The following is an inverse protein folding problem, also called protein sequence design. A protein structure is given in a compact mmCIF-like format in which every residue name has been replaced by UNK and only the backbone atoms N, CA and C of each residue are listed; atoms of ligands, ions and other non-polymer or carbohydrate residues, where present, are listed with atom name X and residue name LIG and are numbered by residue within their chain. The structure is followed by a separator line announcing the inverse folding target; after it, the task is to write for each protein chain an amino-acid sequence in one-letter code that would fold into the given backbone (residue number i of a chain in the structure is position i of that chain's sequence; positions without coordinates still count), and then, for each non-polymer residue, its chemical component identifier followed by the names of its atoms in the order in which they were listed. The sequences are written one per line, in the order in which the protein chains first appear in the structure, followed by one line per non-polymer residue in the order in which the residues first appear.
data_IF_939208132611
#
_entry.id   IF_939208132611
#
_cell.length_a   1.000
_cell.length_b   1.000
_cell.length_c   1.000
_cell.angle_alpha   90.00
_cell.angle_beta   90.00
_cell.angle_gamma   90.00
#
_symmetry.space_group_name_H-M   'P 1'
#
loop_
_entity.id
_entity.type
_entity.pdbx_description
1 polymer ?
#
# COMPACT_ATOMS: atom_id res chain seq x y z
N UNK A 1 -26.69 -13.72 -17.91
CA UNK A 1 -26.63 -14.39 -16.59
C UNK A 1 -26.15 -14.02 -15.29
N UNK A 2 -26.91 -14.01 -14.02
CA UNK A 2 -26.96 -13.65 -13.31
C UNK A 2 -25.47 -14.25 -12.61
N UNK A 3 -24.52 -13.00 -12.39
CA UNK A 3 -23.25 -13.15 -11.51
C UNK A 3 -23.43 -12.55 -9.96
N UNK A 4 -22.82 -13.85 -9.31
CA UNK A 4 -22.73 -13.49 -7.99
C UNK A 4 -21.23 -13.31 -7.39
N UNK A 5 -20.67 -12.38 -6.46
CA UNK A 5 -19.82 -12.58 -6.56
C UNK A 5 -19.35 -12.41 -4.94
N UNK A 6 -18.73 -14.25 -4.69
CA UNK A 6 -18.32 -14.03 -3.35
C UNK A 6 -16.77 -13.67 -2.66
N UNK A 7 -16.59 -12.86 -2.17
CA UNK A 7 -15.85 -12.12 -1.22
C UNK A 7 -15.02 -12.85 0.04
N UNK A 8 -14.05 -13.91 -0.44
CA UNK A 8 -12.96 -14.51 0.57
C UNK A 8 -12.77 -13.77 1.63
N UNK A 9 -11.92 -14.35 3.01
CA UNK A 9 -11.61 -13.63 4.46
C UNK A 9 -10.19 -13.31 4.42
N UNK A 10 -9.53 -13.34 3.14
CA UNK A 10 -8.11 -12.72 2.71
C UNK A 10 -7.83 -11.03 2.31
N UNK A 11 -8.64 -10.30 3.37
CA UNK A 11 -8.86 -9.21 3.12
C UNK A 11 -8.62 -8.63 2.16
N UNK A 12 -9.36 -8.88 0.82
CA UNK A 12 -9.89 -8.29 -0.59
C UNK A 12 -8.88 -8.56 -1.57
N UNK A 13 -7.75 -10.11 -1.01
CA UNK A 13 -6.58 -9.95 -1.91
C UNK A 13 -6.91 -10.60 -3.05
N UNK A 14 -7.77 -11.36 -2.80
CA UNK A 14 -8.67 -12.25 -4.10
C UNK A 14 -9.76 -12.42 -3.92
N UNK A 15 -10.52 -12.21 -4.81
CA UNK A 15 -11.87 -12.27 -5.51
C UNK A 15 -12.09 -13.63 -5.87
N UNK A 16 -13.32 -14.37 -5.82
CA UNK A 16 -14.14 -15.66 -6.56
C UNK A 16 -14.99 -15.07 -7.16
N UNK A 17 -14.88 -15.65 -9.02
CA UNK A 17 -15.89 -15.86 -9.29
C UNK A 17 -16.14 -17.20 -9.64
N UNK A 18 -17.76 -17.39 -9.28
CA UNK A 18 -18.66 -18.49 -9.29
C UNK A 18 -19.62 -18.64 -10.55
N UNK A 19 -19.34 -19.40 -12.10
CA UNK A 19 -20.06 -19.11 -12.88
C UNK A 19 -20.87 -20.37 -12.96
N UNK A 20 -22.40 -20.24 -12.98
CA UNK A 20 -23.04 -21.54 -12.94
C UNK A 20 -24.03 -21.38 -13.59
N UNK A 21 -24.22 -23.07 -14.53
CA UNK A 21 -24.66 -23.03 -15.48
C UNK A 21 -26.29 -24.52 -14.73
N UNK A 22 -27.49 -24.17 -14.83
CA UNK A 22 -28.49 -24.68 -13.66
C UNK A 22 -29.10 -25.55 -14.79
N UNK A 23 -28.98 -26.97 -14.97
CA UNK A 23 -30.32 -28.07 -16.06
C UNK A 23 -31.00 -28.36 -14.66
N UNK A 24 -32.20 -27.98 -14.26
CA UNK A 24 -32.87 -28.96 -13.61
C UNK A 24 -32.31 -28.74 -12.12
N UNK A 25 -33.10 -29.47 -11.57
CA UNK A 25 -32.96 -29.75 -9.72
C UNK A 25 -31.51 -31.07 -9.83
N UNK A 26 -30.83 -30.88 -8.59
CA UNK A 26 -29.85 -31.47 -8.16
C UNK A 26 -28.11 -30.81 -8.24
N UNK A 27 -27.35 -31.92 -7.63
CA UNK A 27 -25.91 -31.31 -7.47
C UNK A 27 -25.34 -30.68 -8.63
N UNK A 28 -24.21 -29.78 -8.15
CA UNK A 28 -23.06 -29.11 -9.20
C UNK A 28 -22.27 -29.41 -9.12
N UNK A 29 -21.72 -29.78 -10.40
CA UNK A 29 -20.32 -30.47 -10.63
C UNK A 29 -19.58 -29.41 -11.17
N UNK A 30 -18.12 -29.39 -10.54
CA UNK A 30 -17.05 -28.63 -11.24
C UNK A 30 -16.86 -28.92 -12.23
N UNK A 31 -16.99 -27.93 -13.67
CA UNK A 31 -16.52 -28.13 -15.06
C UNK A 31 -15.54 -27.65 -15.45
N UNK A 32 -14.22 -27.39 -14.05
CA UNK A 32 -13.51 -26.42 -14.40
C UNK A 32 -13.06 -25.65 -15.46
N UNK A 33 -12.60 -24.54 -14.59
CA UNK A 33 -12.53 -23.45 -15.58
C UNK A 33 -10.85 -23.19 -16.26
N UNK A 34 -10.47 -22.45 -17.01
CA UNK A 34 -10.01 -21.80 -17.69
C UNK A 34 -8.61 -21.66 -16.58
N UNK A 35 -9.29 -20.72 -15.34
CA UNK A 35 -8.31 -20.23 -14.34
C UNK A 35 -7.63 -21.82 -13.68
N UNK A 36 -8.51 -22.35 -13.35
CA UNK A 36 -8.55 -24.07 -12.96
C UNK A 36 -7.71 -25.21 -13.48
N UNK A 37 -8.05 -24.66 -14.91
CA UNK A 37 -6.88 -25.54 -15.70
C UNK A 37 -5.54 -25.10 -15.37
N UNK A 38 -5.33 -23.76 -15.51
CA UNK A 38 -3.93 -23.28 -15.80
C UNK A 38 -3.20 -23.53 -14.58
N UNK A 39 -3.73 -23.72 -13.32
CA UNK A 39 -3.22 -23.72 -11.86
C UNK A 39 -3.01 -25.98 -11.99
N UNK A 40 -3.91 -26.00 -12.29
CA UNK A 40 -3.53 -27.64 -12.82
C UNK A 40 -2.85 -28.22 -13.70
N UNK A 41 -2.55 -27.22 -14.79
CA UNK A 41 -1.49 -27.46 -15.79
C UNK A 41 -0.15 -27.31 -14.91
N UNK A 42 -0.18 -25.97 -14.77
CA UNK A 42 1.31 -25.81 -13.58
C UNK A 42 1.80 -26.81 -12.96
N UNK A 43 0.98 -27.41 -11.76
CA UNK A 43 1.29 -28.54 -11.27
C UNK A 43 1.18 -29.78 -11.83
N UNK A 44 1.05 -29.94 -12.91
CA UNK A 44 1.34 -31.03 -13.35
C UNK A 44 2.45 -30.84 -14.46
N UNK A 45 2.98 -29.78 -14.74
CA UNK A 45 4.28 -29.09 -15.73
C UNK A 45 5.50 -29.56 -14.56
N UNK A 46 5.29 -29.10 -13.61
CA UNK A 46 6.24 -29.31 -12.36
C UNK A 46 6.39 -30.85 -11.86
N UNK A 47 5.16 -31.36 -12.05
CA UNK A 47 5.41 -33.32 -11.86
C UNK A 47 6.16 -33.50 -12.99
N UNK A 48 5.62 -33.14 -14.23
CA UNK A 48 6.16 -33.54 -15.42
C UNK A 48 8.12 -33.37 -15.35
N UNK A 49 8.24 -32.17 -14.98
CA UNK A 49 9.93 -31.91 -14.74
C UNK A 49 10.20 -33.16 -13.94
N UNK A 50 9.65 -32.92 -12.76
CA UNK A 50 10.28 -34.06 -11.46
C UNK A 50 10.13 -35.54 -12.26
N UNK A 51 9.41 -35.84 -12.90
CA UNK A 51 9.48 -37.33 -13.49
C UNK A 51 10.32 -37.39 -14.22
N UNK A 52 10.36 -36.59 -15.39
CA UNK A 52 11.51 -36.47 -16.54
C UNK A 52 13.06 -37.08 -15.97
N UNK A 53 13.35 -35.54 -15.01
CA UNK A 53 14.50 -35.92 -14.06
C UNK A 53 14.98 -37.53 -13.65
N UNK A 54 13.88 -38.03 -12.74
CA UNK A 54 13.96 -39.03 -12.25
C UNK A 54 14.06 -40.53 -13.54
N UNK A 55 13.14 -40.19 -14.24
CA UNK A 55 13.41 -41.03 -15.34
C UNK A 55 14.80 -40.98 -16.13
N UNK A 56 14.97 -39.92 -16.66
CA UNK A 56 16.81 -39.62 -16.89
C UNK A 56 17.50 -40.47 -16.18
N UNK A 57 17.89 -40.41 -14.99
CA UNK A 57 18.38 -40.79 -14.05
C UNK A 57 18.61 -42.12 -14.00
N UNK A 58 17.15 -43.25 -14.12
CA UNK A 58 17.26 -44.53 -14.27
C UNK A 58 17.34 -44.83 -15.77
N UNK A 59 17.56 -44.60 -16.69
CA UNK A 59 17.65 -44.51 -17.96
C UNK A 59 19.73 -44.48 -18.23
N UNK A 60 20.27 -43.85 -17.03
CA UNK A 60 21.74 -43.83 -16.92
C UNK A 60 21.95 -44.39 -16.57
N UNK A 61 21.19 -45.46 -15.79
CA UNK A 61 21.35 -46.72 -15.36
C UNK A 61 21.56 -47.97 -15.62
N UNK A 62 22.13 -48.67 -16.62
CA UNK A 62 22.78 -50.11 -17.01
C UNK A 62 22.02 -50.89 -16.18
N UNK A 63 22.26 -50.62 -14.67
CA UNK A 63 21.59 -51.48 -13.30
C UNK A 63 20.21 -51.86 -13.40
N UNK A 64 19.18 -50.59 -14.07
CA UNK A 64 18.04 -50.65 -13.85
C UNK A 64 17.10 -51.26 -14.38
N UNK A 65 16.22 -51.86 -13.51
CA UNK A 65 15.04 -52.65 -14.33
C UNK A 65 14.55 -52.17 -15.79
N UNK A 66 14.47 -52.81 -16.73
CA UNK A 66 13.90 -52.51 -17.70
C UNK A 66 12.40 -52.19 -17.60
N UNK A 67 11.56 -53.09 -16.65
CA UNK A 67 10.16 -53.50 -16.59
C UNK A 67 10.06 -51.53 -15.91
N UNK A 68 10.39 -51.62 -14.82
CA UNK A 68 10.19 -50.26 -13.65
C UNK A 68 10.39 -48.79 -14.73
N UNK A 69 11.79 -49.06 -15.87
CA UNK A 69 11.72 -47.85 -16.47
C UNK A 69 11.01 -47.73 -17.59
N UNK A 70 10.22 -48.68 -18.35
CA UNK A 70 9.21 -48.60 -18.85
C UNK A 70 7.85 -48.48 -18.67
N UNK A 71 7.84 -48.63 -16.89
CA UNK A 71 6.52 -47.59 -16.35
C UNK A 71 6.93 -46.48 -16.19
N UNK A 72 7.88 -46.30 -15.57
CA UNK A 72 7.93 -44.98 -15.25
C UNK A 72 7.70 -44.19 -16.68
N UNK A 73 8.55 -44.84 -18.14
CA UNK A 73 8.44 -44.14 -19.53
C UNK A 73 6.32 -43.80 -19.59
N UNK A 74 5.76 -44.76 -18.83
CA UNK A 74 4.00 -44.64 -19.31
C UNK A 74 3.61 -43.66 -18.54
N UNK A 75 4.06 -43.19 -17.12
CA UNK A 75 3.72 -42.45 -16.23
C UNK A 75 4.04 -41.06 -17.02
N UNK A 76 5.17 -40.92 -17.08
CA UNK A 76 5.63 -39.33 -17.82
C UNK A 76 4.60 -39.46 -18.89
N UNK A 77 4.57 -40.42 -19.78
CA UNK A 77 3.12 -40.11 -20.94
C UNK A 77 1.94 -39.93 -20.73
N UNK A 78 1.25 -40.63 -19.54
CA UNK A 78 -0.30 -40.11 -19.25
C UNK A 78 0.08 -38.62 -18.64
N UNK A 79 1.33 -38.07 -17.70
CA UNK A 79 0.83 -36.71 -17.49
C UNK A 79 0.95 -35.85 -18.45
N UNK A 80 2.02 -36.41 -19.45
CA UNK A 80 1.74 -35.51 -20.03
C UNK A 80 0.81 -34.77 -21.78
N UNK A 81 0.23 -36.45 -21.76
CA UNK A 81 -1.81 -36.47 -22.07
C UNK A 81 -2.43 -35.60 -21.45
N UNK A 82 -2.35 -35.78 -20.02
CA UNK A 82 -3.30 -35.22 -19.28
C UNK A 82 -2.96 -33.49 -19.33
N UNK A 83 -1.89 -33.00 -19.62
CA UNK A 83 -1.51 -31.90 -19.72
C UNK A 83 -2.33 -31.23 -20.62
N UNK A 84 -1.21 -31.74 -21.78
CA UNK A 84 -2.34 -31.31 -23.24
C UNK A 84 -4.26 -31.43 -23.14
N UNK A 85 -4.32 -32.44 -22.71
CA UNK A 85 -5.86 -32.42 -22.43
C UNK A 85 -6.36 -30.97 -22.26
N UNK A 86 -5.83 -30.90 -21.13
CA UNK A 86 -6.38 -29.46 -20.12
C UNK A 86 -6.19 -27.92 -20.98
N UNK A 87 -4.80 -28.14 -21.50
CA UNK A 87 -4.74 -26.92 -22.87
C UNK A 87 -5.85 -27.14 -23.73
N UNK A 88 -6.28 -28.32 -24.45
CA UNK A 88 -6.65 -28.42 -25.80
C UNK A 88 -8.47 -28.06 -24.89
N UNK A 89 -8.70 -28.43 -24.08
CA UNK A 89 -10.34 -28.16 -23.69
C UNK A 89 -10.02 -28.70 -22.28
N UNK A 90 -10.10 -26.94 -21.21
CA UNK A 90 -9.98 -26.76 -20.04
C UNK A 90 -11.24 -27.12 -19.19
N UNK A 91 -11.87 -26.57 -20.09
CA UNK A 91 -13.56 -26.76 -19.56
C UNK A 91 -14.39 -28.19 -19.82
N UNK A 92 -14.53 -28.69 -18.86
CA UNK A 92 -14.61 -30.28 -18.51
C UNK A 92 -16.27 -30.48 -18.12
N UNK A 93 -17.42 -29.83 -19.27
CA UNK A 93 -18.91 -29.60 -19.13
C UNK A 93 -19.33 -31.05 -18.55
N UNK A 94 -20.19 -31.15 -17.34
CA UNK A 94 -20.87 -32.41 -18.08
C UNK A 94 -21.74 -33.09 -18.82
N UNK A 95 -22.51 -34.03 -19.19
CA UNK A 95 -23.15 -34.12 -20.30
C UNK A 95 -24.38 -34.30 -19.44
N UNK A 96 -25.28 -34.26 -18.49
CA UNK A 96 -26.19 -33.99 -17.82
C UNK A 96 -26.11 -33.65 -16.39
N UNK A 97 -26.75 -32.59 -16.03
CA UNK A 97 -27.12 -31.92 -14.58
C UNK A 97 -26.18 -30.34 -14.34
N UNK A 98 -26.41 -29.94 -13.52
CA UNK A 98 -25.86 -28.49 -13.46
C UNK A 98 -24.29 -28.62 -13.20
N UNK A 99 -23.28 -27.26 -13.61
CA UNK A 99 -22.36 -27.00 -13.19
C UNK A 99 -22.08 -26.26 -13.16
N UNK A 100 -20.98 -25.40 -12.66
CA UNK A 100 -20.09 -24.44 -11.70
C UNK A 100 -19.08 -24.41 -12.62
N UNK A 101 -17.87 -23.51 -12.94
CA UNK A 101 -16.51 -23.17 -13.25
C UNK A 101 -15.89 -22.17 -11.68
N UNK A 102 -15.30 -22.26 -11.10
CA UNK A 102 -14.74 -21.44 -10.00
C UNK A 102 -13.35 -20.83 -10.46
N UNK A 103 -13.21 -18.99 -10.72
CA UNK A 103 -12.12 -18.59 -11.00
C UNK A 103 -11.83 -17.61 -9.84
N UNK A 104 -10.38 -17.75 -9.13
CA UNK A 104 -10.00 -17.05 -8.72
C UNK A 104 -9.25 -16.08 -8.84
N UNK A 105 -9.32 -14.13 -8.77
CA UNK A 105 -9.01 -13.30 -9.38
C UNK A 105 -8.30 -12.66 -8.31
N UNK A 106 -6.94 -12.74 -8.21
CA UNK A 106 -5.85 -12.16 -7.24
C UNK A 106 -5.96 -10.74 -7.83
N UNK A 107 -6.28 -9.96 -6.75
CA UNK A 107 -6.29 -8.16 -6.72
C UNK A 107 -5.48 -7.92 -6.61
N UNK A 108 -4.51 -7.17 -7.74
CA UNK A 108 -3.07 -6.83 -8.07
C UNK A 108 -3.41 -5.18 -8.39
N UNK A 109 -2.34 -4.49 -8.42
CA UNK A 109 -2.30 -3.12 -8.90
C UNK A 109 -2.41 -3.26 -10.74
N UNK A 110 -1.95 -4.16 -11.25
CA UNK A 110 -1.80 -4.75 -12.33
C UNK A 110 -3.06 -4.25 -13.40
N UNK A 111 -4.17 -4.91 -12.89
CA UNK A 111 -5.46 -5.11 -13.03
C UNK A 111 -6.18 -3.60 -14.02
N UNK A 112 -6.22 -3.79 -14.79
CA UNK A 112 -7.02 -2.44 -15.54
C UNK A 112 -8.19 -1.81 -14.62
N UNK A 113 -8.16 -0.61 -14.27
CA UNK A 113 -8.97 0.03 -13.61
C UNK A 113 -10.29 0.70 -14.67
N UNK A 114 -11.56 0.45 -13.95
CA UNK A 114 -12.82 0.92 -14.74
C UNK A 114 -13.27 1.82 -14.28
N UNK A 115 -12.96 3.26 -15.32
CA UNK A 115 -12.76 4.27 -15.23
C UNK A 115 -14.41 5.13 -14.55
N UNK A 116 -15.14 4.10 -15.33
CA UNK A 116 -16.70 4.83 -14.40
C UNK A 116 -16.67 4.79 -12.65
N UNK A 117 -16.15 3.77 -12.36
CA UNK A 117 -15.87 3.26 -11.07
C UNK A 117 -14.86 4.01 -10.45
N UNK A 118 -13.49 4.56 -11.25
CA UNK A 118 -12.80 5.45 -10.29
C UNK A 118 -13.62 7.05 -10.63
N UNK A 119 -14.35 7.37 -11.10
CA UNK A 119 -14.82 8.61 -11.05
C UNK A 119 -16.14 8.85 -9.87
N UNK A 120 -16.83 7.54 -10.11
CA UNK A 120 -18.01 7.40 -8.69
C UNK A 120 -16.74 7.24 -7.86
N UNK A 121 -15.98 6.95 -7.55
CA UNK A 121 -15.12 6.79 -5.99
C UNK A 121 -14.62 8.39 -5.76
N UNK A 122 -14.21 8.72 -6.72
CA UNK A 122 -13.60 10.10 -6.42
C UNK A 122 -14.67 11.67 -6.25
N UNK A 123 -16.14 10.71 -6.95
CA UNK A 123 -17.09 12.07 -6.37
C UNK A 123 -17.37 11.98 -4.97
N UNK A 124 -17.49 10.63 -4.55
CA UNK A 124 -17.81 10.08 -3.15
C UNK A 124 -16.92 10.52 -2.22
N UNK A 125 -15.71 10.48 -2.33
CA UNK A 125 -14.68 11.02 -1.42
C UNK A 125 -14.67 12.26 -1.62
N UNK A 126 -14.82 13.32 -2.78
CA UNK A 126 -15.27 14.87 -2.86
C UNK A 126 -16.56 15.08 -1.86
N UNK A 127 -17.63 14.45 -2.20
CA UNK A 127 -18.58 14.95 -1.63
C UNK A 127 -18.52 14.69 0.42
N UNK A 128 -18.11 12.90 0.60
CA UNK A 128 -17.99 12.75 1.99
C UNK A 128 -16.78 13.91 2.78
N UNK A 129 -15.86 14.36 2.07
CA UNK A 129 -14.71 15.33 2.10
C UNK A 129 -15.87 16.60 2.63
N UNK A 130 -16.75 16.99 1.89
CA UNK A 130 -17.38 18.31 2.20
C UNK A 130 -18.82 18.21 2.86
N UNK A 131 -18.59 17.22 3.59
CA UNK A 131 -19.53 16.66 4.52
C UNK A 131 -19.06 16.70 5.85
N UNK A 132 -18.05 16.37 5.56
CA UNK A 132 -16.94 16.22 7.37
C UNK A 132 -16.68 17.38 6.81
N UNK A 133 -15.98 18.45 6.31
CA UNK A 133 -15.91 19.96 6.49
C UNK A 133 -17.03 20.95 7.38
N UNK A 134 -18.32 20.71 6.31
CA UNK A 134 -19.83 21.39 7.36
C UNK A 134 -19.80 20.88 8.63
N UNK A 135 -19.54 19.30 9.00
CA UNK A 135 -19.42 18.86 10.20
C UNK A 135 -18.56 19.30 11.37
N UNK A 136 -17.47 19.48 10.65
CA UNK A 136 -16.30 19.92 11.77
C UNK A 136 -16.51 21.90 12.03
N UNK A 137 -17.06 22.43 11.31
CA UNK A 137 -17.23 23.75 11.17
C UNK A 137 -18.54 24.26 12.50
N UNK A 138 -18.70 22.86 13.23
CA UNK A 138 -19.51 22.45 14.48
C UNK A 138 -18.80 22.52 15.48
N UNK A 139 -17.37 22.10 15.21
CA UNK A 139 -16.04 21.66 15.99
C UNK A 139 -15.59 23.02 16.59
N UNK A 140 -15.31 23.28 17.30
CA UNK A 140 -13.63 24.26 17.50
C UNK A 140 -12.45 23.37 18.18
N UNK A 141 -11.78 23.87 17.61
CA UNK A 141 -10.24 23.48 18.08
C UNK A 141 -9.93 24.48 19.41
N UNK A 142 -9.72 23.86 20.57
CA UNK A 142 -9.86 24.07 22.11
C UNK A 142 -8.40 25.05 21.89
N UNK A 143 -8.16 26.17 22.60
CA UNK A 143 -7.29 26.82 22.54
C UNK A 143 -5.91 25.74 23.51
N UNK A 144 -4.94 25.93 23.41
CA UNK A 144 -3.53 25.28 24.51
C UNK A 144 -3.90 25.67 25.69
N UNK A 145 -4.00 25.24 26.77
CA UNK A 145 -3.80 25.11 28.08
C UNK A 145 -3.39 26.65 28.36
N UNK A 146 -3.62 27.47 29.94
CA UNK A 146 -2.63 28.63 30.31
C UNK A 146 -1.19 27.90 30.51
N UNK A 147 -0.36 28.71 30.00
CA UNK A 147 1.18 28.40 30.09
C UNK A 147 1.99 27.19 29.34
N UNK A 148 0.89 26.46 28.53
CA UNK A 148 1.33 25.65 27.64
C UNK A 148 1.33 26.49 26.30
N UNK A 149 2.27 25.75 25.51
CA UNK A 149 2.55 26.36 23.91
C UNK A 149 1.35 25.80 22.74
N UNK A 150 1.22 26.47 22.23
CA UNK A 150 0.47 26.05 20.65
C UNK A 150 1.14 26.33 20.03
N UNK A 151 0.39 25.64 18.31
CA UNK A 151 1.01 25.74 17.17
C UNK A 151 1.11 27.27 16.68
N UNK A 152 2.01 27.27 16.02
CA UNK A 152 2.51 29.21 15.10
C UNK A 152 2.48 28.98 13.61
N UNK A 153 2.98 27.46 13.45
CA UNK A 153 2.85 27.39 11.74
C UNK A 153 4.60 27.54 11.26
N UNK A 154 4.44 27.09 10.32
CA UNK A 154 5.94 27.18 9.44
C UNK A 154 6.30 28.73 9.44
N UNK A 155 5.74 29.25 8.72
CA UNK A 155 5.53 31.04 8.49
C UNK A 155 6.54 31.68 9.63
N UNK A 156 5.84 31.43 10.65
CA UNK A 156 6.61 32.35 12.03
C UNK A 156 8.25 31.35 12.15
N UNK A 157 8.28 30.17 11.88
CA UNK A 157 9.43 29.53 12.12
C UNK A 157 10.57 29.80 11.58
N UNK A 158 10.27 30.44 9.80
CA UNK A 158 11.12 31.11 8.74
C UNK A 158 11.61 31.86 9.08
N UNK A 159 10.31 33.30 9.78
CA UNK A 159 11.49 34.33 10.40
C UNK A 159 12.99 34.62 10.83
N UNK A 160 13.35 33.51 11.90
CA UNK A 160 14.23 33.14 12.42
C UNK A 160 15.18 31.92 11.80
N UNK A 161 14.62 31.03 11.87
CA UNK A 161 15.35 29.77 10.68
C UNK A 161 15.10 29.58 9.60
N UNK A 162 15.02 30.46 8.65
CA UNK A 162 14.88 30.31 7.27
C UNK A 162 15.57 29.55 6.08
N UNK A 163 16.98 28.99 7.03
CA UNK A 163 17.89 27.89 5.97
C UNK A 163 17.24 26.63 6.71
N UNK A 164 16.42 26.55 7.97
CA UNK A 164 15.53 25.33 7.98
C UNK A 164 14.82 25.10 7.26
N UNK A 165 14.07 26.49 6.90
CA UNK A 165 12.69 25.86 6.41
C UNK A 165 12.52 25.95 4.97
N UNK A 166 13.44 26.59 4.21
CA UNK A 166 14.23 26.35 2.95
C UNK A 166 14.81 24.73 2.45
N UNK A 167 15.30 24.06 3.63
CA UNK A 167 15.41 22.88 3.34
C UNK A 167 14.19 22.11 3.35
N UNK A 168 13.29 22.42 4.59
CA UNK A 168 11.96 21.84 5.00
C UNK A 168 11.09 21.60 3.44
N UNK A 169 10.96 22.90 2.88
CA UNK A 169 10.26 22.88 1.90
C UNK A 169 10.48 21.99 0.59
N UNK A 170 11.74 21.49 0.60
CA UNK A 170 12.00 20.41 -0.59
C UNK A 170 11.49 18.87 0.05
N UNK A 171 11.33 18.73 0.71
CA UNK A 171 11.02 17.41 1.79
C UNK A 171 9.37 16.81 1.22
N UNK A 172 9.35 16.04 0.78
CA UNK A 172 7.69 15.41 0.77
C UNK A 172 6.86 15.90 2.08
N UNK A 173 7.36 15.98 3.26
CA UNK A 173 6.65 16.48 4.57
C UNK A 173 6.11 17.74 3.93
N UNK A 174 6.98 19.19 3.33
CA UNK A 174 6.11 20.03 3.06
C UNK A 174 5.49 19.79 1.56
N UNK A 175 4.87 18.80 1.10
CA UNK A 175 4.25 18.34 -0.07
C UNK A 175 2.83 17.12 0.89
N UNK A 176 2.63 16.70 2.07
CA UNK A 176 2.20 16.12 1.97
C UNK A 176 0.78 16.64 1.81
N UNK A 177 0.11 17.72 2.44
CA UNK A 177 -1.68 17.83 2.27
C UNK A 177 -1.30 17.53 0.73
N UNK A 178 -0.82 18.22 -0.48
CA UNK A 178 -1.41 18.38 -1.52
C UNK A 178 -1.35 16.94 -2.28
N UNK A 179 -0.47 15.90 -1.36
CA UNK A 179 -0.87 14.83 -1.90
C UNK A 179 -2.46 14.00 -1.93
N UNK A 180 -2.85 14.49 -0.93
CA UNK A 180 -4.63 14.40 -0.40
C UNK A 180 -5.59 14.78 -1.57
N UNK A 181 -4.82 16.04 -1.76
CA UNK A 181 -6.03 16.66 -2.74
C UNK A 181 -5.83 15.82 -4.12
N UNK A 182 -5.13 15.51 -4.46
CA UNK A 182 -4.65 14.85 -5.91
C UNK A 182 -5.32 13.51 -5.67
N UNK A 183 -6.19 12.98 -4.63
CA UNK A 183 -6.93 11.85 -4.60
C UNK A 183 -7.95 12.47 -4.07
N UNK A 184 -8.44 13.37 -3.98
CA UNK A 184 -9.48 13.71 -2.95
C UNK A 184 -9.58 13.54 -2.03
N UNK A 185 -8.95 13.28 -1.44
CA UNK A 185 -8.83 12.83 0.27
C UNK A 185 -8.48 13.65 1.43
N UNK A 186 -8.12 14.94 1.32
CA UNK A 186 -7.72 15.70 1.86
C UNK A 186 -8.53 16.42 2.99
N UNK A 187 -9.61 16.01 3.03
CA UNK A 187 -10.54 16.13 4.41
C UNK A 187 -11.40 14.59 4.87
N UNK A 188 -10.81 13.87 4.48
CA UNK A 188 -10.72 12.39 5.63
C UNK A 188 -10.09 12.37 6.71
N UNK A 189 -10.66 12.18 7.85
CA UNK A 189 -10.47 12.04 9.10
C UNK A 189 -9.06 11.06 9.16
N UNK A 190 -9.11 10.09 8.35
CA UNK A 190 -8.20 8.83 8.83
C UNK A 190 -6.72 9.65 7.82
N UNK A 191 -6.99 10.08 6.96
CA UNK A 191 -5.73 10.75 5.98
C UNK A 191 -5.62 11.77 6.17
N UNK A 192 -6.46 12.95 6.78
CA UNK A 192 -5.68 14.13 6.95
C UNK A 192 -5.00 14.30 8.69
N UNK A 193 -4.88 13.66 9.70
CA UNK A 193 -4.39 13.10 10.71
C UNK A 193 -2.55 12.76 10.43
N UNK A 194 -2.13 12.66 9.69
CA UNK A 194 -0.93 12.73 9.31
C UNK A 194 -0.14 13.92 8.25
N UNK A 195 -1.35 14.12 7.77
CA UNK A 195 -0.69 15.48 6.37
C UNK A 195 -0.89 16.25 7.04
N UNK A 196 -1.19 17.09 8.04
CA UNK A 196 -1.30 18.47 8.95
C UNK A 196 -0.64 18.41 10.18
N UNK A 197 -0.42 19.76 10.44
CA UNK A 197 0.32 20.29 11.63
C UNK A 197 -0.33 20.10 13.22
N UNK A 198 -0.14 19.31 14.36
CA UNK A 198 -0.87 19.16 15.15
C UNK A 198 -2.41 18.77 15.58
N UNK A 199 -2.71 17.96 14.57
CA UNK A 199 -4.00 17.42 14.26
C UNK A 199 -4.95 17.20 15.76
N UNK A 200 -5.96 17.53 15.79
CA UNK A 200 -6.81 17.97 16.97
C UNK A 200 -6.25 18.16 17.97
N UNK A 201 -5.08 18.61 17.74
CA UNK A 201 -4.25 19.12 19.26
C UNK A 201 -4.87 20.31 19.48
N UNK A 202 -4.77 20.55 20.82
CA UNK A 202 -5.12 22.30 21.45
C UNK A 202 -4.29 23.63 21.04
N UNK A 203 -5.15 23.97 19.75
CA UNK A 203 -4.34 25.09 19.08
C UNK A 203 -3.78 24.46 17.87
N UNK A 204 -3.78 23.26 17.56
CA UNK A 204 -3.41 22.53 16.35
C UNK A 204 -4.84 22.59 15.07
N UNK A 205 -4.15 22.02 13.98
CA UNK A 205 -5.40 22.27 13.06
C UNK A 205 -6.30 21.30 13.13
N UNK A 206 -7.49 21.54 12.48
CA UNK A 206 -9.10 21.03 12.10
C UNK A 206 -9.19 20.73 10.74
N UNK A 207 -9.73 20.48 10.17
CA UNK A 207 -10.05 19.87 9.01
C UNK A 207 -9.75 21.31 7.94
N UNK A 208 -10.12 22.34 8.09
CA UNK A 208 -10.07 23.51 7.56
C UNK A 208 -8.80 24.65 7.85
N UNK A 209 -8.21 24.27 8.94
CA UNK A 209 -7.18 24.76 9.13
C UNK A 209 -6.04 25.34 7.87
N UNK A 210 -5.70 26.26 7.08
CA UNK A 210 -4.86 25.99 5.97
C UNK A 210 -3.37 26.46 6.94
N UNK A 211 -3.35 27.14 7.70
CA UNK A 211 -1.56 27.73 8.04
C UNK A 211 -0.99 26.43 8.52
N UNK A 212 -1.85 25.47 8.62
CA UNK A 212 -1.32 24.15 9.66
C UNK A 212 -1.18 23.00 8.55
N UNK A 213 -1.70 23.41 7.61
CA UNK A 213 -1.16 22.24 6.18
C UNK A 213 0.47 21.85 6.23
N UNK A 214 0.42 20.54 5.47
CA UNK A 214 1.17 19.57 5.60
C UNK A 214 1.91 19.16 7.05
N UNK A 215 3.12 18.25 7.07
CA UNK A 215 3.61 18.36 8.37
C UNK A 215 4.96 18.86 8.29
N UNK A 216 4.61 20.21 9.01
CA UNK A 216 5.70 20.64 9.76
C UNK A 216 6.57 21.12 10.39
N UNK A 217 7.71 22.21 11.08
CA UNK A 217 7.94 21.42 11.71
C UNK A 217 7.95 21.27 13.69
N UNK A 218 6.66 22.02 13.40
CA UNK A 218 6.09 21.26 14.87
C UNK A 218 5.88 20.19 14.83
N UNK A 219 5.25 19.26 14.20
CA UNK A 219 5.06 17.66 14.13
C UNK A 219 6.43 17.05 14.39
N UNK A 220 7.35 17.40 14.39
CA UNK A 220 8.55 17.13 15.20
C UNK A 220 9.28 17.68 16.27
N UNK A 221 9.04 18.94 16.23
CA UNK A 221 9.50 19.82 17.15
C UNK A 221 8.79 20.17 18.20
N UNK A 222 7.67 19.97 18.38
CA UNK A 222 6.50 20.16 19.73
C UNK A 222 5.77 21.60 19.04
N UNK A 223 4.84 22.29 19.68
CA UNK A 223 4.44 23.44 19.33
C UNK A 223 5.20 24.65 19.95
N UNK A 224 5.12 25.29 19.18
CA UNK A 224 6.25 26.67 18.84
C UNK A 224 6.22 27.91 19.52
N UNK A 225 4.46 28.07 20.10
CA UNK A 225 4.74 29.58 20.64
C UNK A 225 5.04 30.07 21.32
N UNK A 226 5.54 29.54 22.82
CA UNK A 226 6.57 29.64 23.60
C UNK A 226 8.27 30.46 22.89
N UNK A 227 7.97 29.19 22.02
CA UNK A 227 10.06 29.55 21.41
C UNK A 227 9.77 30.88 20.58
N UNK A 228 8.60 30.95 19.81
CA UNK A 228 9.01 32.03 19.26
C UNK A 228 9.10 33.89 20.18
N UNK A 229 8.06 33.37 21.17
CA UNK A 229 8.56 34.56 22.07
C UNK A 229 9.54 34.50 22.97
N UNK A 230 10.71 33.95 22.91
CA UNK A 230 12.31 33.78 23.76
C UNK A 230 13.05 35.05 23.94
N UNK A 231 12.16 35.80 23.43
CA UNK A 231 13.05 36.88 24.14
C UNK A 231 12.33 37.79 25.41
N UNK A 232 11.19 37.00 25.76
CA UNK A 232 10.74 37.56 26.63
C UNK A 232 11.16 36.55 27.83
N UNK A 233 11.74 35.26 27.58
CA UNK A 233 11.93 34.43 28.57
C UNK A 233 12.88 33.76 28.20
N UNK A 234 14.00 33.54 28.82
CA UNK A 234 15.42 32.80 28.06
C UNK A 234 15.10 31.23 27.86
N UNK A 235 14.43 30.93 29.23
CA UNK A 235 13.81 29.43 29.24
C UNK A 235 12.45 28.73 28.23
N UNK A 236 12.12 30.04 27.30
CA UNK A 236 11.50 29.34 26.00
C UNK A 236 12.09 28.55 25.24
N UNK A 237 13.73 29.07 24.94
CA UNK A 237 14.28 28.47 23.65
C UNK A 237 14.66 27.21 23.85
N UNK A 238 14.05 26.55 25.16
CA UNK A 238 14.10 24.82 25.90
C UNK A 238 12.60 24.04 25.56
N UNK A 239 12.05 24.86 24.98
CA UNK A 239 10.61 24.53 24.59
C UNK A 239 10.25 23.74 23.69
N UNK A 240 11.34 23.47 22.64
CA UNK A 240 11.43 22.79 21.49
C UNK A 240 12.02 21.56 21.44
N UNK A 241 12.13 20.44 20.90
CA UNK A 241 12.98 18.96 20.99
C UNK A 241 13.79 19.04 19.72
N UNK A 242 14.94 19.57 20.01
CA UNK A 242 16.00 19.52 19.09
C UNK A 242 15.97 18.14 18.29
N UNK A 243 16.02 17.05 18.77
CA UNK A 243 16.17 15.58 18.36
C UNK A 243 15.36 14.73 19.09
N UNK A 244 14.13 14.44 18.13
CA UNK A 244 12.94 13.64 18.06
C UNK A 244 13.30 12.28 18.50
N UNK A 245 12.48 11.79 18.89
CA UNK A 245 12.76 10.26 19.26
C UNK A 245 12.31 9.53 18.11
N UNK A 246 12.85 8.42 18.10
CA UNK A 246 12.74 7.53 16.50
C UNK A 246 11.30 7.08 16.72
N UNK A 247 10.67 6.89 17.97
CA UNK A 247 9.16 6.40 17.74
C UNK A 247 8.03 7.27 17.41
N UNK A 248 8.81 8.68 17.11
CA UNK A 248 7.76 9.66 16.47
C UNK A 248 6.99 9.79 15.31
N UNK A 249 8.48 9.01 14.83
CA UNK A 249 7.86 8.47 13.10
C UNK A 249 7.51 7.42 12.96
N UNK A 250 7.24 6.50 13.71
CA UNK A 250 6.80 5.05 13.06
C UNK A 250 5.39 5.08 13.79
N UNK A 251 5.22 5.90 14.79
CA UNK A 251 3.72 5.64 16.25
C UNK A 251 2.74 6.76 15.40
N UNK A 252 3.32 7.63 14.91
CA UNK A 252 2.16 8.88 14.28
C UNK A 252 1.58 8.45 12.74
N UNK A 253 2.77 8.15 12.14
CA UNK A 253 2.03 8.48 10.68
C UNK A 253 2.99 7.18 9.64
N UNK A 254 4.42 6.39 10.27
CA UNK A 254 5.06 5.62 9.39
C UNK A 254 5.08 4.34 9.98
N UNK A 255 2.92 3.85 9.91
CA UNK A 255 3.22 2.59 10.06
C UNK A 255 2.93 1.55 9.35
N UNK A 256 3.41 0.32 9.52
CA UNK A 256 3.15 -1.02 8.66
C UNK A 256 2.35 -0.62 7.70
N UNK A 257 1.15 -0.44 7.43
CA UNK A 257 -0.02 -0.49 7.18
C UNK A 257 0.17 1.21 5.96
N UNK A 258 0.43 2.03 6.33
CA UNK A 258 0.26 3.28 5.56
C UNK A 258 1.89 3.36 4.96
N UNK A 259 2.98 2.89 5.45
CA UNK A 259 4.41 3.15 5.05
C UNK A 259 5.17 2.03 5.03
N UNK A 260 4.95 0.95 4.00
CA UNK A 260 5.38 -0.50 3.99
C UNK A 260 6.61 -0.53 3.78
N UNK A 261 7.42 0.31 3.56
CA UNK A 261 8.77 0.35 3.45
C UNK A 261 9.70 1.70 3.91
N UNK A 262 9.13 1.88 5.13
CA UNK A 262 9.48 2.92 6.37
C UNK A 262 11.17 2.09 7.09
N UNK A 263 11.89 2.82 7.19
CA UNK A 263 13.34 2.50 7.57
C UNK A 263 13.83 3.44 8.06
N UNK A 264 13.97 3.95 9.63
CA UNK A 264 14.02 4.79 10.45
C UNK A 264 15.28 5.73 10.13
N UNK A 265 16.38 4.87 9.46
CA UNK A 265 17.77 5.72 9.30
C UNK A 265 17.78 6.47 7.84
N UNK A 266 17.08 5.75 6.84
CA UNK A 266 16.70 5.79 5.15
C UNK A 266 16.00 7.04 5.59
N UNK A 267 15.18 6.99 5.95
CA UNK A 267 13.63 7.91 5.76
C UNK A 267 14.39 10.22 7.09
N UNK A 268 15.47 9.12 7.80
CA UNK A 268 15.73 10.35 8.69
C UNK A 268 16.78 11.42 7.52
N UNK A 269 17.16 10.46 5.93
CA UNK A 269 18.55 10.96 5.66
C UNK A 269 17.45 12.20 4.51
N UNK A 270 16.30 11.48 4.63
CA UNK A 270 15.28 12.95 3.07
C UNK A 270 14.99 13.98 4.37
N UNK A 271 14.91 13.79 5.68
CA UNK A 271 15.01 14.87 6.57
C UNK A 271 16.24 15.95 7.12
N UNK A 272 17.02 15.37 6.96
CA UNK A 272 18.25 15.26 7.76
C UNK A 272 19.55 16.15 6.24
N UNK A 273 20.04 17.58 6.58
CA UNK A 273 20.95 17.70 5.34
C UNK A 273 21.69 19.32 5.63
N UNK A 274 22.17 19.91 4.69
CA UNK A 274 22.69 21.04 4.57
C UNK A 274 21.73 22.10 5.10
N UNK A 275 21.63 22.55 5.99
CA UNK A 275 20.65 23.87 6.41
C UNK A 275 19.53 22.89 7.47
N UNK A 276 19.61 22.25 7.76
CA UNK A 276 18.76 21.39 8.68
C UNK A 276 19.32 19.83 8.92
N UNK A 277 19.84 19.79 10.53
CA UNK A 277 20.37 18.27 11.23
C UNK A 277 21.85 17.71 10.07
N UNK A 278 22.49 18.73 9.25
CA UNK A 278 23.55 18.48 9.16
C UNK A 278 24.60 17.56 9.52
N UNK A 279 25.03 17.71 10.79
CA UNK A 279 25.56 16.68 11.90
C UNK A 279 25.05 15.08 11.49
N UNK A 280 23.84 15.39 11.81
CA UNK A 280 23.06 13.84 12.12
C UNK A 280 23.35 13.32 10.69
N UNK A 281 23.16 14.04 9.44
CA UNK A 281 23.00 13.38 8.27
C UNK A 281 24.33 12.61 7.97
N UNK A 282 25.14 13.41 8.50
CA UNK A 282 26.92 12.98 8.67
C UNK A 282 27.17 11.78 9.11
N UNK A 283 26.49 11.81 10.14
CA UNK A 283 26.59 10.82 11.28
C UNK A 283 26.01 9.50 10.39
N UNK A 284 25.03 9.65 9.63
CA UNK A 284 24.41 8.59 9.45
C UNK A 284 25.10 7.80 7.92
N UNK A 285 25.85 8.86 7.36
CA UNK A 285 26.57 7.99 6.14
C UNK A 285 26.09 8.29 5.09
N UNK A 286 26.67 7.07 4.12
CA UNK A 286 26.22 6.56 3.07
C UNK A 286 24.96 5.37 3.18
N UNK A 287 24.15 5.99 2.00
CA UNK A 287 22.97 4.35 2.11
C UNK A 287 21.61 4.96 1.37
N UNK A 288 20.57 3.83 1.47
CA UNK A 288 19.59 4.60 0.58
C UNK A 288 18.42 5.57 1.49
N UNK A 289 17.79 6.45 0.51
CA UNK A 289 17.06 7.19 1.23
C UNK A 289 15.73 6.46 1.88
N UNK A 290 14.73 7.54 2.20
CA UNK A 290 13.41 6.49 2.35
C UNK A 290 12.32 6.42 0.96
N UNK A 291 12.67 7.54 -0.04
CA UNK A 291 12.60 7.64 -1.29
C UNK A 291 12.78 6.65 -1.87
N UNK A 292 13.89 6.79 -1.62
CA UNK A 292 14.55 5.41 -3.04
C UNK A 292 14.12 4.41 -2.76
N UNK A 293 13.89 3.40 -1.26
CA UNK A 293 12.81 2.62 -0.90
C UNK A 293 11.91 2.32 -1.43
N UNK A 294 11.22 3.69 -1.51
CA UNK A 294 9.79 3.70 -1.94
C UNK A 294 9.53 3.68 -3.24
N UNK A 295 10.81 3.92 -3.85
CA UNK A 295 10.57 3.94 -5.06
C UNK A 295 11.08 2.41 -5.76
N UNK A 296 11.82 1.92 -4.92
CA UNK A 296 12.44 0.65 -5.29
C UNK A 296 11.22 -0.49 -4.72
N UNK A 297 10.55 -0.27 -3.57
CA UNK A 297 9.43 -1.04 -3.20
C UNK A 297 7.96 -1.24 -4.51
N UNK A 298 7.79 0.12 -4.84
CA UNK A 298 6.98 0.27 -6.17
C UNK A 298 7.41 -0.13 -7.27
N UNK A 299 8.35 -0.50 -7.94
CA UNK A 299 9.09 -1.29 -8.52
C UNK A 299 8.93 -2.49 -8.74
N UNK A 300 9.29 -3.14 -7.93
CA UNK A 300 9.11 -4.19 -7.35
C UNK A 300 7.71 -5.19 -7.53
N UNK A 301 6.69 -4.13 -6.84
CA UNK A 301 5.27 -4.38 -6.97
C UNK A 301 4.55 -4.58 -7.84
N UNK A 302 5.87 -3.98 -9.17
CA UNK A 302 5.39 -4.00 -10.45
C UNK A 302 4.27 -2.47 -11.04
N UNK A 303 5.10 -1.69 -12.12
CA UNK A 303 4.39 -0.52 -12.31
C UNK A 303 2.92 -0.53 -13.66
N UNK A 304 2.58 -1.34 -12.62
CA UNK A 304 1.27 -1.33 -13.60
C UNK A 304 0.12 -0.81 -12.52
N UNK A 305 -0.23 0.09 -12.28
CA UNK A 305 -1.60 0.81 -12.11
C UNK A 305 -2.12 0.15 -12.89
N UNK A 306 -2.86 -0.40 -13.74
CA UNK A 306 -3.62 -1.11 -14.56
C UNK A 306 -3.87 0.48 -15.59
N UNK A 307 -3.31 0.25 -17.15
CA UNK A 307 -3.30 1.14 -17.95
C UNK A 307 -4.75 2.11 -17.96
N UNK A 308 -4.39 3.39 -17.80
CA UNK A 308 -6.00 3.67 -17.33
C UNK A 308 -6.18 4.37 -16.12
N UNK A 309 -5.94 4.01 -14.96
CA UNK A 309 -6.56 4.63 -13.87
C UNK A 309 -5.35 5.98 -13.51
N UNK A 310 -6.24 7.76 -13.75
CA UNK A 310 -5.46 8.33 -13.32
C UNK A 310 -5.18 8.15 -11.86
N UNK A 311 -4.04 8.76 -11.67
CA UNK A 311 -3.26 9.23 -10.62
C UNK A 311 -3.43 10.55 -9.85
#
# INVERSE_FOLDING_TARGET
GDAWMVVPGNRGQVVSRLELTVRGGGPLTDAIGAGAAAQLGAELDARIDAAAKELAGFQADATADPAFVAQKQQELAAMRAERKALDDQPLRIPAAGSWFTLTQVKIRKDLACDAAVQDAKLAYDHAAGEANVAAAKLQTVPPPPPGKAGYVGVEECATCHAKEATFWEQTHHAQAFATLEQVGKQFDYECISCHVTGWNAPGGAALDTEELRNVQCEVCHGPGSLHAEAENDADFRKTIVRAPAAELCAQQCHTAEHSDTFDYEAYLRDVTGPGHGGKRRKELGDGPTGHELRAAGLAKAGKEIGAGCRK
#
